data_IF_676019891332
#
_entry.id   IF_676019891332
#
_cell.length_a   1.000
_cell.length_b   1.000
_cell.length_c   1.000
_cell.angle_alpha   90.00
_cell.angle_beta   90.00
_cell.angle_gamma   90.00
#
_symmetry.space_group_name_H-M   'P 1'
#
loop_
_entity.id
_entity.type
_entity.pdbx_description
1 polymer ?
#
# COMPACT_ATOMS: atom_id res chain seq x y z
N UNK A 1 -29.69 -3.52 -0.47
CA UNK A 1 -27.90 -4.01 -0.01
C UNK A 1 -28.08 -5.43 -0.17
N UNK A 2 -26.93 -5.96 -0.42
CA UNK A 2 -26.83 -7.82 -1.17
C UNK A 2 -25.39 -8.48 -0.74
N UNK A 3 -25.25 -9.71 -0.41
CA UNK A 3 -23.89 -9.72 0.13
C UNK A 3 -23.06 -9.78 -0.77
N UNK A 4 -23.44 -10.62 -2.11
CA UNK A 4 -23.03 -10.87 -3.65
C UNK A 4 -22.55 -9.51 -3.97
N UNK A 5 -22.64 -8.34 -3.33
CA UNK A 5 -22.29 -7.17 -4.00
C UNK A 5 -21.09 -7.05 -3.64
N UNK A 6 -20.61 -7.65 -2.52
CA UNK A 6 -18.86 -7.42 -1.80
C UNK A 6 -17.89 -7.56 -2.79
N UNK A 7 -18.09 -8.96 -3.18
CA UNK A 7 -17.02 -9.25 -3.97
C UNK A 7 -16.49 -8.41 -5.31
N UNK A 8 -17.61 -8.09 -5.90
CA UNK A 8 -17.36 -6.91 -7.21
C UNK A 8 -16.93 -6.00 -6.66
N UNK A 9 -17.24 -5.27 -5.45
CA UNK A 9 -17.18 -3.84 -5.17
C UNK A 9 -15.02 -3.48 -4.66
N UNK A 10 -14.97 -4.79 -3.92
CA UNK A 10 -13.96 -5.21 -3.21
C UNK A 10 -12.61 -5.47 -3.99
N UNK A 11 -13.01 -6.04 -5.47
CA UNK A 11 -12.53 -6.36 -6.92
C UNK A 11 -11.81 -4.79 -7.69
N UNK A 12 -13.34 -3.61 -7.67
CA UNK A 12 -12.63 -2.82 -8.11
C UNK A 12 -12.30 -1.35 -7.77
N UNK A 13 -12.41 -1.41 -6.47
CA UNK A 13 -11.60 -0.64 -5.53
C UNK A 13 -10.55 -0.57 -4.82
N UNK A 14 -10.55 -2.26 -4.32
CA UNK A 14 -9.28 -2.70 -4.09
C UNK A 14 -7.78 -2.64 -4.22
N UNK A 15 -6.81 -2.58 -3.67
CA UNK A 15 -5.31 -2.42 -4.51
C UNK A 15 -5.12 -3.36 -5.48
N UNK A 16 -4.76 -2.54 -6.09
CA UNK A 16 -4.51 -3.49 -7.50
C UNK A 16 -2.96 -4.23 -7.28
N UNK A 17 -2.07 -5.17 -7.78
CA UNK A 17 -1.00 -5.97 -7.74
C UNK A 17 0.14 -4.93 -7.83
N UNK A 18 0.00 -4.04 -8.26
CA UNK A 18 0.80 -3.24 -8.81
C UNK A 18 1.15 -2.44 -7.31
N UNK A 19 0.30 -1.70 -6.61
CA UNK A 19 0.62 -0.87 -5.60
C UNK A 19 0.31 -1.67 -4.21
N UNK A 20 -0.07 -3.08 -4.16
CA UNK A 20 0.37 -4.09 -2.97
C UNK A 20 2.49 -4.08 -3.71
N UNK A 21 2.83 -4.77 -4.54
CA UNK A 21 3.96 -4.50 -4.57
C UNK A 21 4.66 -3.06 -4.56
N UNK A 22 4.56 -2.29 -5.12
CA UNK A 22 4.93 -0.68 -4.44
C UNK A 22 4.73 -0.80 -2.89
N UNK A 23 3.92 -1.16 -2.13
CA UNK A 23 3.88 -0.86 -0.60
C UNK A 23 4.53 -1.69 0.30
N UNK A 24 4.80 -3.15 -0.62
CA UNK A 24 5.85 -3.89 0.02
C UNK A 24 7.35 -3.11 -0.34
N UNK A 25 7.18 -2.56 -1.36
CA UNK A 25 8.93 -2.08 -1.81
C UNK A 25 9.23 -0.77 -0.79
N UNK A 26 8.20 -0.13 -0.04
CA UNK A 26 8.43 1.19 0.63
C UNK A 26 8.36 0.78 1.99
N UNK A 27 7.51 -0.14 2.43
CA UNK A 27 7.60 -0.72 3.96
C UNK A 27 9.17 -1.40 3.93
N UNK A 28 9.95 -2.44 3.00
CA UNK A 28 11.17 -2.95 3.26
C UNK A 28 12.26 -1.75 3.21
N UNK A 29 12.37 -0.71 2.26
CA UNK A 29 13.06 0.31 2.49
C UNK A 29 13.29 0.84 3.83
N UNK A 30 11.64 0.99 4.42
CA UNK A 30 11.95 1.96 5.46
C UNK A 30 12.44 0.92 7.03
N UNK A 31 12.26 -0.41 6.59
CA UNK A 31 12.66 -1.11 7.70
C UNK A 31 14.45 -1.36 7.43
N UNK A 32 14.43 -1.05 6.42
CA UNK A 32 16.24 -0.92 6.47
C UNK A 32 16.66 0.32 6.90
N UNK A 33 16.42 1.66 6.49
CA UNK A 33 16.53 2.83 7.24
C UNK A 33 16.33 3.55 8.25
N UNK A 34 15.55 2.36 9.18
CA UNK A 34 14.99 3.15 10.26
C UNK A 34 14.02 4.19 10.23
N UNK A 35 13.02 4.38 9.25
CA UNK A 35 12.61 5.18 9.28
C UNK A 35 13.42 6.64 8.70
N UNK A 36 12.23 7.90 8.24
CA UNK A 36 12.79 9.20 7.50
C UNK A 36 12.47 9.16 6.07
N UNK A 37 12.59 10.20 6.40
CA UNK A 37 12.64 10.92 4.17
C UNK A 37 13.45 9.97 3.40
N UNK A 38 12.79 9.28 2.39
CA UNK A 38 14.09 9.06 1.51
C UNK A 38 13.54 9.03 -0.09
N UNK A 39 14.23 8.68 -1.07
CA UNK A 39 14.04 8.63 -2.54
C UNK A 39 14.13 6.93 -2.78
N UNK A 40 12.76 6.53 -3.35
CA UNK A 40 12.30 5.15 -4.05
C UNK A 40 11.59 5.79 -5.19
N UNK A 41 12.55 4.93 -6.65
CA UNK A 41 12.27 5.26 -8.03
C UNK A 41 11.83 6.96 -8.43
N UNK A 42 12.64 7.63 -7.63
CA UNK A 42 12.76 8.95 -8.25
C UNK A 42 11.94 10.11 -7.44
N UNK A 43 10.91 9.08 -6.32
CA UNK A 43 10.00 10.08 -5.42
C UNK A 43 10.26 10.26 -4.54
N UNK A 44 9.78 11.16 -3.36
CA UNK A 44 9.55 11.01 -2.15
C UNK A 44 9.03 10.62 -1.26
N UNK A 45 9.09 9.83 -0.51
CA UNK A 45 8.87 8.75 0.75
C UNK A 45 9.11 9.46 1.75
N UNK A 46 8.31 9.88 2.68
CA UNK A 46 7.95 10.69 3.77
C UNK A 46 6.51 10.04 4.93
N UNK A 47 6.55 10.37 6.12
CA UNK A 47 5.48 9.39 6.91
C UNK A 47 3.94 9.61 6.02
N UNK A 48 3.51 10.58 5.25
CA UNK A 48 2.22 10.16 4.55
C UNK A 48 2.64 8.96 3.73
N UNK A 49 3.33 9.00 2.64
CA UNK A 49 3.40 7.81 2.09
C UNK A 49 3.52 6.37 2.73
N UNK A 50 4.42 6.54 3.30
CA UNK A 50 4.33 5.23 4.42
C UNK A 50 3.00 4.93 4.72
N UNK A 51 2.29 5.79 5.98
CA UNK A 51 1.23 5.33 6.16
C UNK A 51 0.45 5.16 4.44
N UNK A 52 0.48 5.05 3.48
CA UNK A 52 -0.17 4.92 2.79
C UNK A 52 -0.03 3.56 2.16
N UNK A 53 1.50 3.08 2.17
CA UNK A 53 1.51 1.80 2.14
C UNK A 53 1.37 0.23 2.95
N UNK A 54 0.92 1.32 4.49
CA UNK A 54 0.58 0.17 5.75
C UNK A 54 -0.91 -0.20 5.05
N UNK A 55 -1.64 0.82 4.49
CA UNK A 55 -3.08 1.53 4.61
C UNK A 55 -3.12 0.18 3.65
N UNK A 56 -2.05 0.11 2.03
CA UNK A 56 -3.00 -0.99 0.93
C UNK A 56 -2.31 -2.19 1.09
N UNK A 57 -1.51 -2.39 2.24
CA UNK A 57 -1.29 -3.70 2.53
C UNK A 57 -2.17 -4.54 3.70
N UNK A 58 -2.61 -3.43 4.25
CA UNK A 58 -3.85 -3.67 5.66
C UNK A 58 -5.11 -4.49 5.03
N UNK A 59 -5.41 -3.39 3.84
CA UNK A 59 -7.00 -3.34 3.13
C UNK A 59 -6.43 -5.31 2.09
N UNK A 60 -5.24 -5.28 1.56
CA UNK A 60 -4.80 -6.42 0.69
C UNK A 60 -4.82 -7.43 1.20
N UNK A 61 -4.85 -7.51 2.57
CA UNK A 61 -5.36 -9.50 3.69
C UNK A 61 -6.40 -9.72 3.96
N UNK A 62 -7.43 -8.71 3.28
CA UNK A 62 -8.76 -8.90 4.13
C UNK A 62 -9.69 -9.74 2.88
#
# INVERSE_FOLDING_TARGET
IHPRQVASVNDAFGATPAEQKWAQRVLAEVAKRGGGVFSLDGRMVDLPVIREAEAILANAKK
#
